data_IF_897924428419
#
_entry.id   IF_897924428419
#
_cell.length_a   1.000
_cell.length_b   1.000
_cell.length_c   1.000
_cell.angle_alpha   90.00
_cell.angle_beta   90.00
_cell.angle_gamma   90.00
#
_symmetry.space_group_name_H-M   'P 1'
#
loop_
_entity.id
_entity.type
_entity.pdbx_description
1 polymer ?
2 branched ?
3 branched ?
4 non-polymer ?
5 non-polymer ?
6 non-polymer ?
7 water ?
#
# COMPACT_ATOMS: atom_id res chain seq x y z
N UNK A 1 -11.60 -28.73 11.35
CA UNK A 1 -10.80 -27.88 12.30
C UNK A 1 -9.38 -27.64 11.77
N UNK A 2 -9.18 -26.50 11.13
CA UNK A 2 -7.90 -26.21 10.45
C UNK A 2 -7.02 -25.19 11.15
N UNK A 3 -7.56 -24.52 12.16
CA UNK A 3 -6.83 -23.54 12.92
C UNK A 3 -6.86 -23.76 14.42
N UNK A 4 -6.37 -22.77 15.16
CA UNK A 4 -6.37 -22.79 16.60
C UNK A 4 -6.76 -21.40 17.07
N UNK A 5 -7.95 -21.25 17.64
CA UNK A 5 -8.40 -19.94 18.09
C UNK A 5 -7.84 -19.62 19.45
N UNK A 6 -7.85 -18.33 19.77
CA UNK A 6 -7.27 -17.78 20.96
C UNK A 6 -7.95 -16.44 21.14
N UNK A 7 -7.90 -15.87 22.36
CA UNK A 7 -8.59 -14.61 22.65
C UNK A 7 -8.19 -13.48 21.70
N UNK A 8 -6.92 -13.42 21.32
CA UNK A 8 -6.39 -12.28 20.58
C UNK A 8 -5.78 -12.60 19.22
N UNK A 9 -6.15 -13.74 18.63
CA UNK A 9 -5.39 -14.26 17.50
C UNK A 9 -5.96 -15.54 16.86
N UNK A 10 -5.39 -15.93 15.73
CA UNK A 10 -5.81 -17.13 15.04
C UNK A 10 -4.61 -17.76 14.33
N UNK A 11 -4.16 -18.89 14.84
CA UNK A 11 -3.05 -19.61 14.24
C UNK A 11 -3.61 -20.57 13.20
N UNK A 12 -3.24 -20.38 11.91
CA UNK A 12 -3.66 -21.28 10.82
C UNK A 12 -3.00 -22.66 10.87
N UNK A 13 -3.05 -23.32 12.01
CA UNK A 13 -2.49 -24.66 12.11
C UNK A 13 -3.31 -25.40 13.17
N UNK A 14 -3.48 -26.70 12.98
CA UNK A 14 -4.35 -27.49 13.84
C UNK A 14 -3.63 -27.90 15.11
N UNK A 15 -4.25 -27.64 16.26
CA UNK A 15 -3.66 -28.01 17.54
C UNK A 15 -3.99 -29.43 17.99
N UNK A 16 -4.32 -30.31 17.06
CA UNK A 16 -4.64 -31.69 17.42
C UNK A 16 -3.44 -32.48 17.94
N UNK A 17 -2.23 -32.02 17.68
CA UNK A 17 -1.05 -32.72 18.19
C UNK A 17 -0.47 -31.96 19.37
N UNK A 18 -1.12 -30.87 19.74
CA UNK A 18 -0.83 -30.17 21.00
C UNK A 18 0.34 -29.21 20.97
N UNK A 19 0.90 -28.99 19.78
CA UNK A 19 2.14 -28.23 19.59
C UNK A 19 1.98 -26.72 19.40
N UNK A 20 0.80 -26.31 18.92
CA UNK A 20 0.47 -24.88 18.71
C UNK A 20 0.60 -24.02 19.96
N UNK A 21 1.32 -22.90 19.85
CA UNK A 21 1.43 -21.93 20.94
C UNK A 21 0.96 -20.57 20.47
N UNK A 22 0.63 -19.70 21.42
CA UNK A 22 0.34 -18.29 21.15
C UNK A 22 1.43 -17.66 20.29
N UNK A 23 1.05 -16.95 19.21
CA UNK A 23 2.03 -16.20 18.45
C UNK A 23 2.62 -15.04 19.25
N UNK A 24 2.02 -14.71 20.40
CA UNK A 24 2.61 -13.74 21.29
C UNK A 24 3.60 -14.37 22.29
N UNK A 25 3.70 -15.69 22.37
CA UNK A 25 4.48 -16.30 23.45
C UNK A 25 5.61 -17.25 23.05
N UNK A 26 5.58 -17.78 21.84
CA UNK A 26 6.57 -18.79 21.47
C UNK A 26 6.74 -19.01 19.96
N UNK A 27 7.92 -19.47 19.55
CA UNK A 27 8.23 -19.62 18.12
C UNK A 27 7.26 -20.54 17.38
N UNK A 28 6.82 -20.12 16.20
CA UNK A 28 5.82 -20.85 15.45
C UNK A 28 6.44 -21.82 14.46
N UNK A 29 7.54 -22.46 14.84
CA UNK A 29 8.28 -23.30 13.88
C UNK A 29 7.55 -24.58 13.47
N UNK A 30 6.30 -24.74 13.92
CA UNK A 30 5.44 -25.83 13.45
C UNK A 30 4.56 -25.45 12.25
N UNK A 31 4.41 -24.16 11.98
CA UNK A 31 3.68 -23.74 10.79
C UNK A 31 4.59 -23.32 9.64
N UNK A 32 5.90 -23.30 9.88
CA UNK A 32 6.91 -23.01 8.85
C UNK A 32 8.30 -23.25 9.42
N UNK A 33 9.20 -23.80 8.59
CA UNK A 33 10.57 -24.12 9.03
C UNK A 33 11.35 -22.88 9.42
N UNK A 34 12.30 -23.00 10.37
CA UNK A 34 13.11 -21.79 10.63
C UNK A 34 13.68 -21.10 9.37
N UNK A 35 14.15 -21.83 8.37
CA UNK A 35 14.78 -21.11 7.25
C UNK A 35 13.79 -20.19 6.57
N UNK A 36 12.55 -20.64 6.46
CA UNK A 36 11.48 -19.81 5.93
C UNK A 36 11.24 -18.53 6.76
N UNK A 37 11.38 -18.61 8.08
CA UNK A 37 11.35 -17.37 8.85
C UNK A 37 12.50 -16.44 8.46
N UNK A 38 13.65 -17.05 8.16
CA UNK A 38 14.84 -16.31 7.74
C UNK A 38 14.62 -15.65 6.38
N UNK A 39 14.08 -16.43 5.44
CA UNK A 39 13.66 -15.88 4.15
C UNK A 39 12.70 -14.70 4.34
N UNK A 40 11.76 -14.84 5.26
CA UNK A 40 10.91 -13.72 5.59
C UNK A 40 11.79 -12.54 6.05
N UNK A 41 12.74 -12.79 6.95
CA UNK A 41 13.66 -11.72 7.38
C UNK A 41 14.43 -11.16 6.19
N UNK A 42 14.89 -12.04 5.31
CA UNK A 42 15.61 -11.61 4.12
C UNK A 42 14.79 -10.61 3.28
N UNK A 43 13.53 -10.93 3.02
CA UNK A 43 12.70 -10.09 2.19
C UNK A 43 12.39 -8.74 2.85
N UNK A 44 12.17 -8.73 4.16
CA UNK A 44 12.01 -7.47 4.86
C UNK A 44 13.29 -6.64 4.74
N UNK A 45 14.42 -7.34 4.78
CA UNK A 45 15.70 -6.67 4.72
C UNK A 45 15.90 -5.99 3.34
N UNK A 46 15.66 -6.75 2.27
CA UNK A 46 15.60 -6.20 0.93
C UNK A 46 14.71 -4.97 0.84
N UNK A 47 13.47 -5.09 1.33
CA UNK A 47 12.48 -4.01 1.30
C UNK A 47 12.92 -2.78 2.06
N UNK A 48 13.65 -2.95 3.16
CA UNK A 48 14.28 -1.82 3.85
C UNK A 48 15.44 -1.20 3.07
N UNK A 49 16.37 -2.04 2.62
CA UNK A 49 17.55 -1.55 1.89
C UNK A 49 17.18 -0.77 0.64
N UNK A 50 16.18 -1.24 -0.12
CA UNK A 50 15.70 -0.46 -1.28
C UNK A 50 14.67 0.60 -0.86
N UNK A 51 13.68 0.18 -0.08
CA UNK A 51 12.58 1.07 0.30
C UNK A 51 12.99 2.34 1.00
N UNK A 52 14.02 2.29 1.83
CA UNK A 52 14.41 3.47 2.60
C UNK A 52 15.07 4.51 1.71
N UNK A 53 16.16 4.14 1.03
CA UNK A 53 16.78 5.12 0.14
C UNK A 53 15.78 5.70 -0.87
N UNK A 54 15.12 4.88 -1.70
CA UNK A 54 14.16 5.40 -2.68
C UNK A 54 13.22 6.47 -2.09
N UNK A 55 12.63 6.17 -0.93
CA UNK A 55 11.62 7.05 -0.39
C UNK A 55 12.18 8.23 0.38
N UNK A 56 13.31 8.03 1.05
CA UNK A 56 13.97 9.12 1.76
C UNK A 56 14.60 10.08 0.76
N UNK A 57 15.32 9.52 -0.20
CA UNK A 57 15.83 10.26 -1.33
C UNK A 57 14.76 11.20 -1.92
N UNK A 58 13.55 10.69 -2.13
CA UNK A 58 12.48 11.51 -2.69
C UNK A 58 12.26 12.77 -1.86
N UNK A 59 12.02 12.58 -0.56
CA UNK A 59 11.85 13.70 0.36
C UNK A 59 13.02 14.66 0.30
N UNK A 60 14.23 14.12 0.38
CA UNK A 60 15.44 14.90 0.50
C UNK A 60 15.71 15.73 -0.74
N UNK A 61 15.59 15.12 -1.92
CA UNK A 61 15.80 15.81 -3.18
C UNK A 61 14.80 16.95 -3.37
N UNK A 62 13.59 16.77 -2.85
CA UNK A 62 12.59 17.83 -2.90
C UNK A 62 13.01 19.03 -2.05
N UNK A 63 13.61 18.78 -0.90
CA UNK A 63 14.06 19.89 -0.07
C UNK A 63 15.15 20.70 -0.80
N UNK A 64 15.90 20.03 -1.66
CA UNK A 64 17.04 20.65 -2.37
C UNK A 64 16.76 21.22 -3.77
N UNK A 65 15.57 20.98 -4.33
CA UNK A 65 15.29 21.41 -5.71
C UNK A 65 13.95 22.11 -5.85
N UNK A 66 13.99 23.45 -5.84
CA UNK A 66 12.82 24.30 -6.00
C UNK A 66 11.81 23.81 -7.05
N UNK A 67 12.28 23.45 -8.24
CA UNK A 67 11.39 23.07 -9.34
C UNK A 67 10.46 21.90 -9.03
N UNK A 68 10.88 21.01 -8.14
CA UNK A 68 10.07 19.86 -7.72
C UNK A 68 8.91 20.26 -6.83
N UNK A 69 9.04 21.38 -6.13
CA UNK A 69 8.13 21.75 -5.06
C UNK A 69 6.81 22.35 -5.50
N UNK A 70 6.25 21.83 -6.58
CA UNK A 70 4.96 22.30 -7.09
C UNK A 70 3.79 21.61 -6.36
N UNK A 71 2.61 22.24 -6.34
CA UNK A 71 1.40 21.64 -5.72
C UNK A 71 1.03 20.24 -6.22
N UNK A 72 1.17 20.00 -7.52
CA UNK A 72 0.84 18.71 -8.14
C UNK A 72 1.81 17.59 -7.72
N UNK A 73 2.79 17.95 -6.91
CA UNK A 73 3.77 17.01 -6.42
C UNK A 73 3.58 16.68 -4.96
N UNK A 74 2.84 17.52 -4.25
CA UNK A 74 2.55 17.30 -2.83
C UNK A 74 2.12 15.86 -2.53
N UNK A 75 1.22 15.32 -3.36
CA UNK A 75 0.68 13.97 -3.17
C UNK A 75 1.75 12.90 -3.29
N UNK A 76 2.73 13.11 -4.17
CA UNK A 76 3.84 12.15 -4.29
C UNK A 76 4.78 12.25 -3.09
N UNK A 77 4.88 13.43 -2.50
CA UNK A 77 5.61 13.57 -1.25
C UNK A 77 4.89 12.75 -0.20
N UNK A 78 3.57 12.78 -0.27
CA UNK A 78 2.72 12.08 0.68
C UNK A 78 2.92 10.59 0.50
N UNK A 79 2.96 10.16 -0.76
CA UNK A 79 3.24 8.77 -1.10
C UNK A 79 4.49 8.30 -0.41
N UNK A 80 5.55 9.10 -0.50
CA UNK A 80 6.83 8.72 0.06
C UNK A 80 6.78 8.60 1.58
N UNK A 81 5.99 9.45 2.23
CA UNK A 81 5.90 9.44 3.69
C UNK A 81 5.12 8.19 4.10
N UNK A 82 4.08 7.86 3.34
CA UNK A 82 3.32 6.63 3.59
C UNK A 82 4.27 5.44 3.50
N UNK A 83 5.08 5.41 2.45
CA UNK A 83 6.00 4.33 2.25
C UNK A 83 6.94 4.20 3.44
N UNK A 84 7.26 5.31 4.09
CA UNK A 84 8.20 5.27 5.19
C UNK A 84 7.54 4.73 6.46
N UNK A 85 6.28 5.12 6.67
CA UNK A 85 5.49 4.49 7.72
C UNK A 85 5.52 2.97 7.59
N UNK A 86 5.39 2.47 6.36
CA UNK A 86 5.44 1.04 6.14
C UNK A 86 6.81 0.46 6.47
N UNK A 87 7.86 1.22 6.15
CA UNK A 87 9.23 0.78 6.32
C UNK A 87 9.58 0.66 7.80
N UNK A 88 9.26 1.69 8.58
CA UNK A 88 9.60 1.70 10.00
C UNK A 88 8.54 1.04 10.87
N UNK A 89 7.27 1.21 10.54
CA UNK A 89 6.21 0.54 11.26
C UNK A 89 6.17 -0.95 10.93
N UNK A 90 6.10 -1.29 9.64
CA UNK A 90 6.00 -2.69 9.23
C UNK A 90 7.33 -3.42 9.10
N UNK A 91 8.10 -3.04 8.09
CA UNK A 91 9.28 -3.80 7.67
C UNK A 91 10.30 -4.05 8.79
N UNK A 92 10.65 -3.02 9.56
CA UNK A 92 11.71 -3.21 10.56
C UNK A 92 11.24 -4.12 11.67
N UNK A 93 10.02 -3.85 12.16
CA UNK A 93 9.37 -4.71 13.16
C UNK A 93 9.31 -6.18 12.71
N UNK A 94 8.87 -6.43 11.48
CA UNK A 94 8.77 -7.79 10.99
C UNK A 94 10.13 -8.50 10.90
N UNK A 95 11.16 -7.74 10.56
CA UNK A 95 12.53 -8.29 10.46
C UNK A 95 12.94 -8.81 11.83
N UNK A 96 12.66 -7.99 12.83
CA UNK A 96 12.99 -8.31 14.20
C UNK A 96 12.21 -9.53 14.70
N UNK A 97 10.88 -9.49 14.57
CA UNK A 97 10.07 -10.61 15.00
C UNK A 97 10.35 -11.89 14.19
N UNK A 98 10.41 -11.81 12.87
CA UNK A 98 10.59 -13.03 12.08
C UNK A 98 11.76 -13.88 12.59
N UNK A 99 12.77 -13.20 13.12
CA UNK A 99 13.98 -13.85 13.58
C UNK A 99 13.81 -14.47 14.97
N UNK A 100 12.82 -13.98 15.72
CA UNK A 100 12.34 -14.64 16.92
C UNK A 100 11.34 -15.78 16.64
N UNK A 101 10.75 -15.79 15.45
CA UNK A 101 9.77 -16.82 15.08
C UNK A 101 8.37 -16.62 15.65
N UNK A 102 8.09 -15.45 16.18
CA UNK A 102 6.75 -15.10 16.65
C UNK A 102 6.69 -13.63 16.98
N UNK A 103 5.50 -13.11 17.25
CA UNK A 103 5.34 -11.68 17.42
C UNK A 103 5.65 -11.27 18.84
N UNK A 104 6.94 -11.03 19.10
CA UNK A 104 7.41 -10.81 20.48
C UNK A 104 6.89 -9.56 21.20
N UNK A 105 6.24 -8.62 20.50
CA UNK A 105 5.83 -7.40 21.18
C UNK A 105 4.44 -7.51 21.82
N UNK A 106 3.88 -8.72 21.82
CA UNK A 106 2.60 -8.94 22.48
C UNK A 106 1.44 -8.24 21.79
N UNK A 107 0.25 -8.26 22.40
CA UNK A 107 -0.95 -7.75 21.73
C UNK A 107 -0.95 -6.24 21.53
N UNK A 108 -0.38 -5.46 22.46
CA UNK A 108 -0.42 -4.01 22.25
C UNK A 108 0.56 -3.58 21.15
N UNK A 109 1.68 -4.29 21.05
CA UNK A 109 2.59 -4.14 19.92
C UNK A 109 1.88 -4.51 18.64
N UNK A 110 1.09 -5.57 18.70
CA UNK A 110 0.30 -6.02 17.56
C UNK A 110 -0.63 -4.92 17.11
N UNK A 111 -1.11 -4.12 18.04
CA UNK A 111 -1.98 -3.01 17.67
C UNK A 111 -1.18 -1.91 17.01
N UNK A 112 -0.10 -1.52 17.69
CA UNK A 112 0.81 -0.51 17.17
C UNK A 112 1.31 -0.84 15.76
N UNK A 113 2.02 -1.97 15.59
CA UNK A 113 2.55 -2.36 14.29
C UNK A 113 1.45 -2.45 13.24
N UNK A 114 0.31 -3.02 13.63
CA UNK A 114 -0.79 -3.19 12.70
C UNK A 114 -1.33 -1.85 12.25
N UNK A 115 -1.43 -0.92 13.19
CA UNK A 115 -1.91 0.42 12.86
C UNK A 115 -0.96 1.12 11.87
N UNK A 116 0.29 1.33 12.26
CA UNK A 116 1.21 2.09 11.44
C UNK A 116 1.46 1.48 10.05
N UNK A 117 1.63 0.17 10.00
CA UNK A 117 1.68 -0.51 8.71
C UNK A 117 0.40 -0.26 7.93
N UNK A 118 -0.77 -0.55 8.50
CA UNK A 118 -2.03 -0.34 7.78
C UNK A 118 -2.22 1.13 7.37
N UNK A 119 -1.99 2.04 8.31
CA UNK A 119 -2.12 3.46 8.03
C UNK A 119 -1.27 3.84 6.84
N UNK A 120 -0.05 3.32 6.80
CA UNK A 120 0.91 3.59 5.72
C UNK A 120 0.37 3.19 4.36
N UNK A 121 0.12 1.89 4.20
CA UNK A 121 -0.33 1.35 2.93
C UNK A 121 -1.63 1.96 2.46
N UNK A 122 -2.41 2.46 3.41
CA UNK A 122 -3.70 3.10 3.12
C UNK A 122 -3.51 4.50 2.57
N UNK A 123 -2.71 5.31 3.27
CA UNK A 123 -2.29 6.61 2.75
C UNK A 123 -1.69 6.45 1.35
N UNK A 124 -0.79 5.49 1.17
CA UNK A 124 -0.25 5.18 -0.15
C UNK A 124 -1.36 4.92 -1.17
N UNK A 125 -2.31 4.06 -0.80
CA UNK A 125 -3.43 3.70 -1.66
C UNK A 125 -4.27 4.93 -2.09
N UNK A 126 -4.73 5.72 -1.12
CA UNK A 126 -5.55 6.90 -1.44
C UNK A 126 -4.76 8.01 -2.13
N UNK A 127 -3.46 8.09 -1.85
CA UNK A 127 -2.58 8.98 -2.57
C UNK A 127 -2.64 8.67 -4.06
N UNK A 128 -2.59 7.39 -4.42
CA UNK A 128 -2.65 7.01 -5.83
C UNK A 128 -4.00 7.32 -6.46
N UNK A 129 -5.01 7.52 -5.61
CA UNK A 129 -6.34 7.84 -6.09
C UNK A 129 -6.36 9.33 -6.32
N UNK A 130 -6.09 10.09 -5.26
CA UNK A 130 -6.13 11.54 -5.32
C UNK A 130 -5.35 12.08 -6.54
N UNK A 131 -4.15 11.55 -6.79
CA UNK A 131 -3.36 11.87 -7.97
C UNK A 131 -4.16 11.71 -9.28
N UNK A 132 -4.74 10.53 -9.48
CA UNK A 132 -5.58 10.29 -10.66
C UNK A 132 -6.68 11.35 -10.76
N UNK A 133 -7.34 11.67 -9.65
CA UNK A 133 -8.35 12.74 -9.64
C UNK A 133 -7.70 14.05 -10.12
N UNK A 134 -6.67 14.49 -9.38
CA UNK A 134 -5.97 15.74 -9.68
C UNK A 134 -5.49 15.83 -11.13
N UNK A 135 -4.89 14.76 -11.63
CA UNK A 135 -4.42 14.78 -13.01
C UNK A 135 -5.57 14.97 -13.97
N UNK A 136 -6.60 14.15 -13.81
CA UNK A 136 -7.81 14.25 -14.63
C UNK A 136 -8.39 15.66 -14.56
N UNK A 137 -8.50 16.20 -13.36
CA UNK A 137 -9.02 17.57 -13.19
C UNK A 137 -8.19 18.57 -14.00
N UNK A 138 -6.86 18.45 -13.91
CA UNK A 138 -5.93 19.36 -14.58
C UNK A 138 -5.87 19.19 -16.10
N UNK A 139 -6.10 17.98 -16.59
CA UNK A 139 -5.95 17.69 -18.02
C UNK A 139 -7.28 17.73 -18.76
N UNK A 140 -8.35 17.27 -18.11
CA UNK A 140 -9.65 17.20 -18.76
C UNK A 140 -10.48 18.44 -18.49
N UNK A 141 -10.05 19.22 -17.50
CA UNK A 141 -10.70 20.48 -17.14
C UNK A 141 -12.21 20.34 -17.04
N UNK A 142 -12.69 19.49 -16.12
CA UNK A 142 -14.13 19.22 -16.08
C UNK A 142 -14.92 20.35 -15.42
N UNK A 143 -14.22 21.34 -14.85
CA UNK A 143 -14.87 22.47 -14.19
C UNK A 143 -14.41 23.79 -14.82
N UNK A 144 -15.38 24.59 -15.25
CA UNK A 144 -15.10 25.85 -15.93
C UNK A 144 -14.42 26.86 -15.01
N UNK A 145 -13.37 27.51 -15.51
CA UNK A 145 -12.62 28.52 -14.76
C UNK A 145 -12.09 28.01 -13.43
N UNK A 146 -11.30 26.94 -13.49
CA UNK A 146 -10.68 26.35 -12.31
C UNK A 146 -9.18 26.15 -12.55
N UNK A 147 -8.37 26.55 -11.58
CA UNK A 147 -6.94 26.28 -11.65
C UNK A 147 -6.46 25.58 -10.37
N UNK A 148 -5.97 24.35 -10.53
CA UNK A 148 -5.43 23.58 -9.43
C UNK A 148 -4.24 24.30 -8.81
N UNK A 149 -4.35 24.64 -7.54
CA UNK A 149 -3.24 25.26 -6.82
C UNK A 149 -3.02 24.70 -5.43
N UNK A 150 -2.14 25.35 -4.68
CA UNK A 150 -1.69 24.89 -3.36
C UNK A 150 -2.81 24.36 -2.45
N UNK A 151 -3.82 25.18 -2.19
CA UNK A 151 -4.92 24.81 -1.28
C UNK A 151 -5.55 23.47 -1.60
N UNK A 152 -5.73 23.20 -2.89
CA UNK A 152 -6.31 21.94 -3.31
C UNK A 152 -5.37 20.77 -2.98
N UNK A 153 -4.10 20.94 -3.32
CA UNK A 153 -3.08 19.95 -2.97
C UNK A 153 -3.15 19.56 -1.49
N UNK A 154 -3.32 20.56 -0.62
CA UNK A 154 -3.42 20.34 0.82
C UNK A 154 -4.67 19.50 1.12
N UNK A 155 -5.80 19.89 0.53
CA UNK A 155 -7.03 19.13 0.68
C UNK A 155 -6.82 17.68 0.27
N UNK A 156 -6.28 17.48 -0.93
CA UNK A 156 -5.92 16.14 -1.40
C UNK A 156 -5.11 15.33 -0.38
N UNK A 157 -4.09 15.95 0.20
CA UNK A 157 -3.25 15.24 1.14
C UNK A 157 -4.06 14.87 2.38
N UNK A 158 -4.78 15.85 2.93
CA UNK A 158 -5.59 15.66 4.13
C UNK A 158 -6.64 14.58 3.89
N UNK A 159 -7.29 14.62 2.73
CA UNK A 159 -8.31 13.63 2.39
C UNK A 159 -7.74 12.22 2.49
N UNK A 160 -6.48 12.12 2.09
CA UNK A 160 -5.74 10.88 2.13
C UNK A 160 -5.59 10.39 3.56
N UNK A 161 -5.22 11.30 4.48
CA UNK A 161 -5.07 10.90 5.87
C UNK A 161 -6.41 10.58 6.53
N UNK A 162 -7.49 11.20 6.06
CA UNK A 162 -8.80 10.90 6.64
C UNK A 162 -9.27 9.52 6.16
N UNK A 163 -9.19 9.26 4.86
CA UNK A 163 -9.58 7.96 4.33
C UNK A 163 -8.81 6.80 4.97
N UNK A 164 -7.55 7.06 5.30
CA UNK A 164 -6.69 6.04 5.89
C UNK A 164 -7.11 5.75 7.32
N UNK A 165 -7.17 6.79 8.15
CA UNK A 165 -7.75 6.70 9.49
C UNK A 165 -9.12 5.99 9.53
N UNK A 166 -9.97 6.24 8.52
CA UNK A 166 -11.27 5.56 8.44
C UNK A 166 -11.11 4.05 8.27
N UNK A 167 -9.91 3.61 7.88
CA UNK A 167 -9.61 2.19 7.79
C UNK A 167 -8.84 1.67 9.01
N UNK A 168 -7.78 2.37 9.42
CA UNK A 168 -6.86 1.85 10.43
C UNK A 168 -7.28 2.10 11.89
N UNK A 169 -8.20 3.05 12.10
CA UNK A 169 -8.64 3.40 13.45
C UNK A 169 -9.72 2.47 14.02
N UNK A 170 -10.80 2.22 13.26
CA UNK A 170 -11.87 1.35 13.75
C UNK A 170 -11.41 0.07 14.49
N UNK A 171 -10.43 -0.68 13.94
CA UNK A 171 -10.08 -1.94 14.61
C UNK A 171 -9.46 -1.73 15.98
N UNK A 172 -8.87 -0.57 16.21
CA UNK A 172 -8.30 -0.27 17.51
C UNK A 172 -9.38 -0.24 18.56
N UNK A 173 -10.63 -0.01 18.14
CA UNK A 173 -11.70 0.32 19.08
C UNK A 173 -13.04 -0.40 18.83
N UNK A 174 -13.03 -1.64 18.36
CA UNK A 174 -14.26 -2.40 18.32
C UNK A 174 -14.75 -2.91 16.98
N UNK A 175 -14.47 -2.18 15.91
CA UNK A 175 -14.90 -2.62 14.59
C UNK A 175 -13.72 -3.31 13.86
N UNK A 176 -13.87 -4.61 13.63
CA UNK A 176 -12.74 -5.53 13.39
C UNK A 176 -11.62 -5.40 14.43
N UNK A 177 -10.48 -6.06 14.18
CA UNK A 177 -9.35 -6.06 15.12
C UNK A 177 -8.02 -6.32 14.40
N UNK A 178 -6.93 -6.12 15.13
CA UNK A 178 -5.59 -6.44 14.63
C UNK A 178 -5.09 -7.76 15.22
N UNK A 179 -4.78 -8.71 14.36
CA UNK A 179 -4.23 -9.97 14.85
C UNK A 179 -3.05 -10.37 13.99
N UNK A 180 -2.08 -11.10 14.56
CA UNK A 180 -0.98 -11.61 13.75
C UNK A 180 -1.48 -12.32 12.48
N UNK A 181 -0.89 -12.01 11.32
CA UNK A 181 -1.28 -12.72 10.09
C UNK A 181 -0.27 -13.76 9.60
N UNK A 182 -0.67 -14.52 8.59
CA UNK A 182 0.21 -15.47 7.94
C UNK A 182 1.09 -16.22 8.90
N UNK A 183 2.40 -16.00 8.80
CA UNK A 183 3.36 -16.70 9.66
C UNK A 183 3.42 -16.16 11.09
N UNK A 184 2.49 -15.28 11.43
CA UNK A 184 2.28 -14.81 12.81
C UNK A 184 3.36 -13.84 13.30
N UNK A 185 4.15 -13.31 12.38
CA UNK A 185 5.23 -12.41 12.73
C UNK A 185 4.84 -10.97 12.55
N UNK A 186 3.80 -10.72 11.77
CA UNK A 186 3.30 -9.36 11.62
C UNK A 186 1.80 -9.28 11.77
N UNK A 187 1.31 -8.12 12.19
CA UNK A 187 -0.10 -7.92 12.45
C UNK A 187 -0.80 -7.12 11.36
N UNK A 188 -2.00 -7.55 10.98
CA UNK A 188 -2.82 -6.81 10.04
C UNK A 188 -4.27 -6.77 10.47
N UNK A 189 -5.14 -6.35 9.57
CA UNK A 189 -6.58 -6.32 9.82
C UNK A 189 -7.13 -7.72 9.72
N UNK A 190 -7.99 -8.09 10.68
CA UNK A 190 -8.67 -9.39 10.64
C UNK A 190 -9.79 -9.36 9.61
N UNK A 191 -9.54 -9.96 8.47
CA UNK A 191 -10.47 -9.91 7.34
C UNK A 191 -10.84 -11.31 6.92
N UNK A 192 -10.44 -12.31 7.69
CA UNK A 192 -10.60 -13.71 7.29
C UNK A 192 -11.31 -14.55 8.34
N UNK A 193 -11.21 -14.11 9.60
CA UNK A 193 -11.80 -14.82 10.73
C UNK A 193 -13.22 -14.31 11.02
N UNK A 194 -14.18 -15.24 11.21
CA UNK A 194 -15.60 -14.91 11.40
C UNK A 194 -15.93 -14.11 12.67
N UNK A 195 -15.01 -14.06 13.63
CA UNK A 195 -15.15 -13.26 14.85
C UNK A 195 -16.22 -12.17 14.87
N UNK A 196 -17.32 -12.39 15.60
CA UNK A 196 -18.49 -11.48 15.57
C UNK A 196 -18.58 -10.42 16.68
N UNK A 197 -17.87 -10.62 17.80
CA UNK A 197 -17.84 -9.61 18.86
C UNK A 197 -17.40 -8.25 18.34
N UNK A 198 -16.61 -8.26 17.26
CA UNK A 198 -16.00 -7.06 16.69
C UNK A 198 -16.64 -6.65 15.37
N UNK A 199 -17.26 -7.62 14.70
CA UNK A 199 -18.07 -7.36 13.52
C UNK A 199 -17.26 -7.38 12.24
N UNK A 200 -16.47 -8.43 12.11
CA UNK A 200 -15.59 -8.57 10.97
C UNK A 200 -16.30 -8.54 9.61
N UNK A 201 -17.47 -9.17 9.52
CA UNK A 201 -18.15 -9.29 8.24
C UNK A 201 -18.54 -7.93 7.66
N UNK A 202 -19.06 -7.04 8.50
CA UNK A 202 -19.45 -5.72 8.02
C UNK A 202 -18.22 -4.87 7.65
N UNK A 203 -17.14 -5.02 8.42
CA UNK A 203 -15.90 -4.28 8.14
C UNK A 203 -15.26 -4.70 6.81
N UNK A 204 -15.19 -6.00 6.56
CA UNK A 204 -14.63 -6.51 5.32
C UNK A 204 -15.43 -6.01 4.10
N UNK A 205 -16.75 -5.94 4.26
CA UNK A 205 -17.62 -5.41 3.21
C UNK A 205 -17.34 -3.92 3.04
N UNK A 206 -17.24 -3.20 4.15
CA UNK A 206 -16.88 -1.80 4.11
C UNK A 206 -15.53 -1.59 3.40
N UNK A 207 -14.49 -2.30 3.84
CA UNK A 207 -13.18 -2.27 3.17
C UNK A 207 -13.25 -2.60 1.67
N UNK A 208 -13.91 -3.71 1.34
CA UNK A 208 -13.97 -4.13 -0.06
C UNK A 208 -14.64 -3.08 -0.93
N UNK A 209 -15.75 -2.55 -0.46
CA UNK A 209 -16.49 -1.55 -1.22
C UNK A 209 -15.79 -0.19 -1.17
N UNK A 210 -15.71 0.41 0.01
CA UNK A 210 -15.22 1.78 0.14
C UNK A 210 -13.74 1.93 -0.17
N UNK A 211 -12.93 0.92 0.18
CA UNK A 211 -11.47 1.03 0.06
C UNK A 211 -10.83 0.21 -1.06
N UNK A 212 -11.64 -0.49 -1.84
CA UNK A 212 -11.09 -1.15 -3.03
C UNK A 212 -11.88 -0.86 -4.31
N UNK A 213 -13.20 -1.11 -4.30
CA UNK A 213 -14.06 -0.81 -5.44
C UNK A 213 -14.15 0.70 -5.76
N UNK A 214 -14.55 1.53 -4.79
CA UNK A 214 -14.51 2.99 -4.99
C UNK A 214 -13.17 3.43 -5.59
N UNK A 215 -12.02 3.13 -4.91
CA UNK A 215 -10.74 3.52 -5.50
C UNK A 215 -10.54 3.01 -6.91
N UNK A 216 -10.83 1.74 -7.15
CA UNK A 216 -10.60 1.16 -8.47
C UNK A 216 -11.45 1.86 -9.53
N UNK A 217 -12.69 2.22 -9.17
CA UNK A 217 -13.58 2.92 -10.10
C UNK A 217 -13.09 4.36 -10.40
N UNK A 218 -12.83 5.15 -9.35
CA UNK A 218 -12.25 6.47 -9.54
C UNK A 218 -11.00 6.47 -10.42
N UNK A 219 -10.09 5.51 -10.19
CA UNK A 219 -8.85 5.45 -11.00
C UNK A 219 -9.12 5.17 -12.48
N UNK A 220 -10.01 4.22 -12.75
CA UNK A 220 -10.35 3.87 -14.14
C UNK A 220 -11.08 5.00 -14.88
N UNK A 221 -12.02 5.64 -14.19
CA UNK A 221 -12.73 6.76 -14.76
C UNK A 221 -11.74 7.86 -15.08
N UNK A 222 -11.07 8.37 -14.03
CA UNK A 222 -10.15 9.49 -14.15
C UNK A 222 -9.11 9.31 -15.24
N UNK A 223 -8.49 8.14 -15.27
CA UNK A 223 -7.44 7.90 -16.22
C UNK A 223 -7.99 7.55 -17.59
N UNK A 224 -9.16 6.90 -17.61
CA UNK A 224 -9.89 6.65 -18.86
C UNK A 224 -10.13 7.96 -19.58
N UNK A 225 -10.76 8.91 -18.89
CA UNK A 225 -10.90 10.26 -19.41
C UNK A 225 -9.56 10.86 -19.86
N UNK A 226 -8.58 10.85 -18.97
CA UNK A 226 -7.30 11.48 -19.26
C UNK A 226 -6.78 10.99 -20.61
N UNK A 227 -6.76 9.68 -20.80
CA UNK A 227 -6.25 9.08 -22.03
C UNK A 227 -7.11 9.49 -23.21
N UNK A 228 -8.43 9.50 -23.02
CA UNK A 228 -9.35 9.92 -24.06
C UNK A 228 -9.07 11.37 -24.50
N UNK A 229 -9.08 12.30 -23.55
CA UNK A 229 -8.70 13.68 -23.82
C UNK A 229 -7.38 13.83 -24.58
N UNK A 230 -6.35 13.11 -24.15
CA UNK A 230 -5.01 13.22 -24.76
C UNK A 230 -4.98 12.63 -26.17
N UNK A 231 -5.69 11.52 -26.35
CA UNK A 231 -5.76 10.82 -27.64
C UNK A 231 -6.50 11.70 -28.65
N UNK A 232 -7.54 12.37 -28.16
CA UNK A 232 -8.37 13.24 -28.97
C UNK A 232 -7.63 14.50 -29.40
N UNK A 233 -6.87 15.11 -28.49
CA UNK A 233 -6.04 16.27 -28.80
C UNK A 233 -4.94 15.97 -29.83
N UNK A 234 -4.50 14.71 -29.89
CA UNK A 234 -3.40 14.35 -30.77
C UNK A 234 -3.89 13.99 -32.16
N UNK A 235 -5.10 13.41 -32.23
CA UNK A 235 -5.75 13.16 -33.51
C UNK A 235 -6.03 14.50 -34.22
N UNK A 236 -5.97 15.58 -33.46
CA UNK A 236 -6.15 16.93 -33.98
C UNK A 236 -4.86 17.73 -34.14
N UNK A 237 -3.72 17.08 -33.92
CA UNK A 237 -2.39 17.67 -34.18
C UNK A 237 -1.44 16.65 -34.77
N UNK A 238 -1.90 15.82 -35.68
CA UNK A 238 -1.06 14.76 -36.18
C UNK A 238 0.18 15.28 -36.90
N UNK A 239 0.33 16.59 -36.96
CA UNK A 239 1.50 17.20 -37.62
C UNK A 239 2.63 17.49 -36.64
N UNK A 240 2.32 17.39 -35.34
CA UNK A 240 3.33 17.53 -34.28
C UNK A 240 3.78 16.16 -33.80
N UNK A 241 5.05 15.82 -34.05
CA UNK A 241 5.63 14.51 -33.64
C UNK A 241 5.80 14.43 -32.11
N UNK A 242 6.27 15.51 -31.51
CA UNK A 242 6.12 15.79 -30.08
C UNK A 242 4.78 15.27 -29.55
N UNK A 243 3.68 15.88 -30.02
CA UNK A 243 2.34 15.57 -29.51
C UNK A 243 1.99 14.08 -29.64
N UNK A 244 2.43 13.44 -30.72
CA UNK A 244 2.12 12.03 -30.92
C UNK A 244 2.89 11.18 -29.92
N UNK A 245 4.09 11.64 -29.59
CA UNK A 245 5.01 10.97 -28.68
C UNK A 245 4.47 11.05 -27.25
N UNK A 246 4.23 12.28 -26.79
CA UNK A 246 3.60 12.52 -25.49
C UNK A 246 2.35 11.65 -25.27
N UNK A 247 1.57 11.47 -26.34
CA UNK A 247 0.33 10.72 -26.26
C UNK A 247 0.61 9.23 -26.00
N UNK A 248 1.58 8.68 -26.74
CA UNK A 248 2.01 7.30 -26.52
C UNK A 248 2.62 7.12 -25.12
N UNK A 249 3.49 8.05 -24.72
CA UNK A 249 4.08 8.01 -23.40
C UNK A 249 3.02 8.08 -22.29
N UNK A 250 2.06 8.99 -22.41
CA UNK A 250 0.98 9.10 -21.42
C UNK A 250 0.14 7.83 -21.35
N UNK A 251 0.03 7.13 -22.47
CA UNK A 251 -0.80 5.94 -22.51
C UNK A 251 -0.08 4.77 -21.87
N UNK A 252 1.20 4.59 -22.19
CA UNK A 252 1.97 3.49 -21.59
C UNK A 252 2.03 3.68 -20.08
N UNK A 253 2.29 4.91 -19.64
CA UNK A 253 2.29 5.21 -18.22
C UNK A 253 0.99 4.83 -17.50
N UNK A 254 -0.15 5.24 -18.04
CA UNK A 254 -1.42 4.91 -17.39
C UNK A 254 -1.59 3.39 -17.29
N UNK A 255 -1.22 2.67 -18.35
CA UNK A 255 -1.33 1.23 -18.31
C UNK A 255 -0.43 0.61 -17.23
N UNK A 256 0.80 1.11 -17.13
CA UNK A 256 1.70 0.73 -16.03
C UNK A 256 1.08 1.07 -14.67
N UNK A 257 0.55 2.29 -14.52
CA UNK A 257 -0.01 2.69 -13.22
C UNK A 257 -1.20 1.85 -12.78
N UNK A 258 -2.05 1.52 -13.74
CA UNK A 258 -3.29 0.82 -13.45
C UNK A 258 -2.98 -0.63 -13.09
N UNK A 259 -2.24 -1.32 -13.97
CA UNK A 259 -1.71 -2.65 -13.66
C UNK A 259 -0.97 -2.73 -12.31
N UNK A 260 -0.10 -1.76 -12.05
CA UNK A 260 0.60 -1.67 -10.77
C UNK A 260 -0.35 -1.61 -9.55
N UNK A 261 -1.44 -0.85 -9.65
CA UNK A 261 -2.43 -0.77 -8.58
C UNK A 261 -3.12 -2.12 -8.38
N UNK A 262 -3.42 -2.79 -9.49
CA UNK A 262 -4.02 -4.11 -9.40
C UNK A 262 -3.07 -5.09 -8.72
N UNK A 263 -1.84 -5.18 -9.22
CA UNK A 263 -0.83 -6.02 -8.60
C UNK A 263 -0.72 -5.75 -7.08
N UNK A 264 -0.83 -4.50 -6.69
CA UNK A 264 -0.64 -4.16 -5.30
C UNK A 264 -1.79 -4.60 -4.38
N UNK A 265 -3.04 -4.36 -4.79
CA UNK A 265 -4.18 -4.61 -3.89
C UNK A 265 -5.13 -5.74 -4.32
N UNK A 266 -5.04 -6.20 -5.57
CA UNK A 266 -5.94 -7.27 -6.02
C UNK A 266 -5.86 -8.52 -5.14
N UNK A 267 -4.65 -8.94 -4.74
CA UNK A 267 -4.51 -10.12 -3.89
C UNK A 267 -5.19 -9.94 -2.52
N UNK A 268 -4.97 -8.84 -1.83
CA UNK A 268 -5.69 -8.59 -0.59
C UNK A 268 -7.22 -8.61 -0.81
N UNK A 269 -7.69 -7.91 -1.84
CA UNK A 269 -9.12 -7.85 -2.14
C UNK A 269 -9.64 -9.20 -2.62
N UNK A 270 -8.87 -9.87 -3.48
CA UNK A 270 -9.25 -11.15 -4.06
C UNK A 270 -9.41 -12.25 -3.01
N UNK A 271 -8.36 -12.43 -2.21
CA UNK A 271 -8.39 -13.35 -1.09
C UNK A 271 -9.51 -13.01 -0.11
N UNK A 272 -9.62 -11.74 0.29
CA UNK A 272 -10.68 -11.33 1.21
C UNK A 272 -12.05 -11.75 0.72
N UNK A 273 -12.26 -11.58 -0.59
CA UNK A 273 -13.53 -11.89 -1.23
C UNK A 273 -13.83 -13.40 -1.25
N UNK A 274 -12.89 -14.18 -1.76
CA UNK A 274 -12.98 -15.65 -1.72
C UNK A 274 -13.35 -16.19 -0.33
N UNK A 275 -12.53 -15.92 0.68
CA UNK A 275 -12.81 -16.28 2.08
C UNK A 275 -14.22 -15.85 2.54
N UNK A 276 -14.64 -14.64 2.16
CA UNK A 276 -16.00 -14.20 2.46
C UNK A 276 -17.03 -15.10 1.77
N UNK A 277 -16.93 -15.22 0.45
CA UNK A 277 -17.78 -16.09 -0.37
C UNK A 277 -17.78 -17.52 0.15
N UNK A 278 -16.65 -18.22 0.01
CA UNK A 278 -16.50 -19.59 0.53
C UNK A 278 -16.35 -19.56 2.05
N UNK A 279 -17.48 -19.64 2.75
CA UNK A 279 -17.54 -19.46 4.21
C UNK A 279 -16.47 -20.24 4.99
N UNK A 280 -16.53 -21.57 4.93
CA UNK A 280 -15.54 -22.42 5.60
C UNK A 280 -14.37 -22.75 4.69
N UNK A 281 -13.21 -22.15 4.97
CA UNK A 281 -12.02 -22.29 4.13
C UNK A 281 -10.78 -22.55 4.97
N UNK A 282 -9.83 -23.31 4.44
CA UNK A 282 -8.56 -23.46 5.15
C UNK A 282 -7.36 -23.01 4.32
N UNK A 283 -6.81 -21.88 4.73
CA UNK A 283 -5.63 -21.34 4.09
C UNK A 283 -4.46 -21.35 5.07
N UNK A 284 -3.30 -21.79 4.59
CA UNK A 284 -2.11 -21.88 5.43
C UNK A 284 -1.43 -20.55 5.77
N UNK A 285 -0.42 -20.60 6.65
CA UNK A 285 0.30 -19.39 7.04
C UNK A 285 1.08 -18.76 5.87
N UNK A 286 1.61 -19.58 4.98
CA UNK A 286 2.39 -19.07 3.85
C UNK A 286 1.50 -18.39 2.79
N UNK A 287 0.46 -19.10 2.35
CA UNK A 287 -0.56 -18.53 1.47
C UNK A 287 -1.03 -17.16 1.96
N UNK A 288 -1.43 -17.12 3.22
CA UNK A 288 -1.98 -15.91 3.83
C UNK A 288 -0.94 -14.82 3.95
N UNK A 289 0.31 -15.15 3.66
CA UNK A 289 1.38 -14.16 3.64
C UNK A 289 1.46 -13.42 2.28
N UNK A 290 1.00 -14.08 1.21
CA UNK A 290 1.15 -13.58 -0.16
C UNK A 290 0.53 -12.18 -0.38
N UNK A 291 -0.67 -11.92 0.17
CA UNK A 291 -1.23 -10.56 0.05
C UNK A 291 -0.30 -9.46 0.58
N UNK A 292 0.33 -9.69 1.73
CA UNK A 292 1.25 -8.70 2.31
C UNK A 292 2.50 -8.54 1.44
N UNK A 293 2.97 -9.64 0.86
CA UNK A 293 4.13 -9.59 -0.01
C UNK A 293 3.83 -8.58 -1.11
N UNK A 294 2.71 -8.74 -1.81
CA UNK A 294 2.36 -7.83 -2.90
C UNK A 294 2.23 -6.35 -2.49
N UNK A 295 1.51 -6.10 -1.39
CA UNK A 295 1.27 -4.72 -0.93
C UNK A 295 2.56 -4.04 -0.44
N UNK A 296 3.22 -4.68 0.52
CA UNK A 296 4.47 -4.18 1.08
C UNK A 296 5.53 -3.88 0.01
N UNK A 297 5.68 -4.76 -0.98
CA UNK A 297 6.77 -4.55 -1.91
C UNK A 297 6.53 -3.33 -2.83
N UNK A 298 5.35 -2.75 -2.72
CA UNK A 298 5.02 -1.54 -3.46
C UNK A 298 5.69 -0.32 -2.86
N UNK A 299 6.12 -0.41 -1.61
CA UNK A 299 6.93 0.66 -1.02
C UNK A 299 8.20 0.87 -1.85
N UNK A 300 8.55 -0.11 -2.68
CA UNK A 300 9.62 0.02 -3.64
C UNK A 300 9.08 0.38 -5.04
N UNK A 301 8.20 -0.45 -5.60
CA UNK A 301 7.78 -0.19 -6.99
C UNK A 301 6.94 1.06 -7.25
N UNK A 302 6.17 1.50 -6.26
CA UNK A 302 5.42 2.75 -6.40
C UNK A 302 6.35 3.94 -6.68
N UNK A 303 7.27 4.26 -5.75
CA UNK A 303 8.20 5.37 -6.09
C UNK A 303 9.05 5.13 -7.35
N UNK A 304 9.39 3.89 -7.69
CA UNK A 304 10.08 3.64 -8.97
C UNK A 304 9.21 4.18 -10.10
N UNK A 305 7.93 3.80 -10.11
CA UNK A 305 6.98 4.15 -11.16
C UNK A 305 6.57 5.63 -11.13
N UNK A 306 6.12 6.12 -9.98
CA UNK A 306 5.59 7.49 -9.86
C UNK A 306 6.65 8.59 -9.66
N UNK A 307 7.83 8.23 -9.17
CA UNK A 307 8.84 9.24 -8.90
C UNK A 307 9.99 9.12 -9.88
N UNK A 308 10.54 7.92 -10.03
CA UNK A 308 11.80 7.77 -10.74
C UNK A 308 11.69 7.71 -12.25
N UNK A 309 10.51 7.38 -12.76
CA UNK A 309 10.28 7.36 -14.21
C UNK A 309 9.99 8.77 -14.72
N UNK A 310 9.75 9.67 -13.77
CA UNK A 310 9.58 11.09 -14.02
C UNK A 310 10.92 11.75 -14.37
N UNK A 311 10.95 12.51 -15.45
CA UNK A 311 12.17 13.12 -15.96
C UNK A 311 12.85 14.09 -14.99
N UNK A 312 12.04 14.98 -14.41
CA UNK A 312 12.51 15.96 -13.43
C UNK A 312 13.17 15.31 -12.22
N UNK A 313 12.36 14.60 -11.41
CA UNK A 313 12.83 13.97 -10.16
C UNK A 313 14.15 13.30 -10.45
N UNK A 314 14.19 12.52 -11.53
CA UNK A 314 15.41 11.79 -11.91
C UNK A 314 16.64 12.69 -11.96
N UNK A 315 16.54 13.82 -12.69
CA UNK A 315 17.64 14.78 -12.83
C UNK A 315 18.18 15.25 -11.49
N UNK A 316 17.28 15.76 -10.67
CA UNK A 316 17.66 16.28 -9.38
C UNK A 316 18.31 15.22 -8.51
N UNK A 317 17.78 14.00 -8.57
CA UNK A 317 18.33 12.87 -7.81
C UNK A 317 19.80 12.70 -8.19
N UNK A 318 20.08 12.70 -9.49
CA UNK A 318 21.44 12.51 -9.98
C UNK A 318 22.36 13.64 -9.55
N UNK A 319 21.86 14.88 -9.63
CA UNK A 319 22.57 16.03 -9.11
C UNK A 319 22.86 15.88 -7.62
N UNK A 320 21.84 15.58 -6.83
CA UNK A 320 21.98 15.49 -5.38
C UNK A 320 22.94 14.37 -5.00
N UNK A 321 22.87 13.27 -5.74
CA UNK A 321 23.71 12.11 -5.48
C UNK A 321 25.16 12.31 -5.93
N UNK A 322 25.35 12.94 -7.08
CA UNK A 322 26.69 13.28 -7.56
C UNK A 322 27.23 14.58 -6.98
N UNK A 323 26.80 14.92 -5.76
CA UNK A 323 27.38 16.00 -4.97
C UNK A 323 27.30 17.38 -5.64
N UNK A 324 27.49 17.41 -6.95
CA UNK A 324 27.56 18.67 -7.70
C UNK A 324 26.73 18.66 -8.96
N UNK A 325 27.15 17.88 -9.96
CA UNK A 325 26.44 17.81 -11.24
C UNK A 325 26.42 16.41 -11.87
N UNK A 326 27.22 16.19 -12.93
CA UNK A 326 27.16 14.96 -13.74
C UNK A 326 28.37 14.03 -13.62
#
# INVERSE_FOLDING_TARGET
MNGTEGPNFYVPFSNKTGVVRSPFEAPQYYLAEPWQFSMLAAYMFLLIMLGFPINFLTLYVTVQHKKLRTPLNYILLNLAVADLFMVFGGFTTTLYTSLHGYFVFGPTGCNLEGFFATLGGEIALWSLVVLAIERYVVVCKPMSNFRFGENHAIMGVAFTWVMALACAAPPLVGWSRYIPEGMQCSCGIDYYTPHEETNNESFVIYMFVVHFIIPLIVIFFCYGQLVFTVKEAAAQQQESATTQKAEKEVTRMVIIMVIAFLICWLPYAGVAFYIFTHQGSDFGPIFMTIPAFFAKTSAVYNPVIYIMMNKQFRNCMVTTLCCGKNPLGDDEASTTVSKTETSQVAPA
#
